data_IF_056686066562
#
_entry.id   IF_056686066562
#
_cell.length_a   1.000
_cell.length_b   1.000
_cell.length_c   1.000
_cell.angle_alpha   90.00
_cell.angle_beta   90.00
_cell.angle_gamma   90.00
#
_symmetry.space_group_name_H-M   'P 1'
#
loop_
_entity.id
_entity.type
_entity.pdbx_description
1 polymer ?
#
# COMPACT_ATOMS: atom_id res chain seq x y z
N UNK A 1 12.66 -12.61 -20.82
CA UNK A 1 12.25 -11.67 -19.70
C UNK A 1 11.06 -11.32 -20.16
N UNK A 2 9.92 -11.40 -20.40
CA UNK A 2 8.73 -11.25 -20.89
C UNK A 2 7.77 -11.86 -20.40
N UNK A 3 7.52 -13.17 -19.85
CA UNK A 3 6.27 -13.70 -19.25
C UNK A 3 6.02 -13.38 -17.91
N UNK A 4 6.61 -12.49 -17.03
CA UNK A 4 6.40 -12.35 -16.02
C UNK A 4 5.55 -11.13 -15.39
N UNK A 5 5.13 -10.55 -16.49
CA UNK A 5 4.18 -9.47 -16.97
C UNK A 5 2.73 -10.14 -17.60
N UNK A 6 2.86 -11.21 -17.72
CA UNK A 6 1.59 -11.59 -18.28
C UNK A 6 0.90 -12.19 -17.21
N UNK A 7 1.21 -12.25 -15.84
CA UNK A 7 0.48 -13.05 -14.65
C UNK A 7 -0.41 -12.03 -13.99
N UNK A 8 -1.52 -12.20 -13.34
CA UNK A 8 -2.04 -11.68 -12.25
C UNK A 8 -0.79 -10.53 -11.36
N UNK A 9 0.33 -11.50 -10.76
CA UNK A 9 1.44 -11.08 -10.15
C UNK A 9 1.72 -9.48 -10.87
N UNK A 10 1.85 -9.99 -12.26
CA UNK A 10 2.77 -8.41 -12.54
C UNK A 10 1.55 -7.33 -12.73
N UNK A 11 -0.25 -7.37 -12.45
CA UNK A 11 -0.51 -5.81 -11.93
C UNK A 11 -0.20 -5.56 -10.35
N UNK A 12 0.38 -6.68 -9.61
CA UNK A 12 0.43 -6.29 -8.65
C UNK A 12 1.98 -5.27 -8.15
N UNK A 13 2.73 -5.21 -9.10
CA UNK A 13 3.86 -4.60 -9.15
C UNK A 13 5.40 -5.25 -8.75
N UNK A 14 6.05 -4.69 -8.78
CA UNK A 14 7.07 -5.95 -7.80
C UNK A 14 7.68 -4.95 -6.29
N UNK A 15 8.52 -5.54 -5.84
CA UNK A 15 9.65 -4.53 -4.83
C UNK A 15 10.99 -5.11 -5.31
N UNK A 16 11.64 -3.70 -4.76
CA UNK A 16 13.05 -3.84 -5.63
C UNK A 16 13.48 -2.97 -4.28
N UNK A 17 14.62 -2.91 -3.76
CA UNK A 17 15.55 -2.08 -2.96
C UNK A 17 15.01 -1.96 -1.70
N UNK A 18 13.88 -2.65 -0.97
CA UNK A 18 12.51 -2.31 0.02
C UNK A 18 11.54 -1.51 -0.29
N UNK A 19 11.28 -1.49 -1.72
CA UNK A 19 10.29 -0.47 -1.80
C UNK A 19 9.19 -1.10 -2.73
N UNK A 20 7.99 -1.31 -2.63
CA UNK A 20 7.06 -1.47 -3.91
C UNK A 20 6.89 -0.71 -4.81
N UNK A 21 6.76 -1.19 -5.86
CA UNK A 21 6.56 -0.34 -7.11
C UNK A 21 5.10 -0.41 -7.31
N UNK A 22 4.25 0.01 -7.63
CA UNK A 22 2.87 0.28 -8.30
C UNK A 22 2.59 1.08 -9.14
N UNK A 23 2.83 0.56 -10.10
CA UNK A 23 2.46 1.55 -12.00
C UNK A 23 0.61 1.87 -12.11
N UNK A 24 0.50 3.31 -12.28
CA UNK A 24 -0.84 3.63 -12.50
C UNK A 24 -1.09 4.51 -14.01
N UNK A 25 -1.97 5.04 -14.32
CA UNK A 25 -2.28 5.80 -15.11
C UNK A 25 -3.87 6.66 -14.62
N UNK A 26 -3.40 7.56 -14.51
CA UNK A 26 -4.73 8.94 -14.62
C UNK A 26 -5.70 8.68 -15.43
N UNK A 27 -6.68 8.43 -14.87
CA UNK A 27 -8.39 8.23 -15.85
C UNK A 27 -9.05 9.12 -15.73
N UNK A 28 -9.87 9.12 -16.42
CA UNK A 28 -10.98 10.03 -16.64
C UNK A 28 -11.73 10.20 -15.27
N UNK A 29 -12.46 9.32 -14.88
CA UNK A 29 -13.01 9.20 -13.05
C UNK A 29 -12.19 10.07 -11.80
N UNK A 30 -10.24 9.80 -12.63
CA UNK A 30 -9.98 10.43 -11.84
C UNK A 30 -9.25 11.94 -11.29
N UNK A 31 -10.12 12.80 -12.10
CA UNK A 31 -9.90 13.89 -12.55
C UNK A 31 -11.06 14.96 -11.92
N UNK A 32 -11.17 16.23 -11.43
CA UNK A 32 -12.23 16.98 -11.24
C UNK A 32 -12.27 18.38 -11.64
N UNK A 33 -13.18 18.90 -11.71
CA UNK A 33 -13.57 19.98 -12.24
C UNK A 33 -12.44 21.26 -12.67
N UNK A 34 -11.28 20.99 -11.82
CA UNK A 34 -10.13 21.70 -11.94
C UNK A 34 -9.26 21.51 -13.17
N UNK A 35 -9.11 20.03 -13.91
CA UNK A 35 -8.70 19.14 -14.62
C UNK A 35 -7.45 18.74 -14.14
N UNK A 36 -7.39 18.65 -13.10
CA UNK A 36 -6.13 17.69 -12.32
C UNK A 36 -6.98 16.38 -11.00
N UNK A 37 -6.14 15.48 -11.24
CA UNK A 37 -6.22 14.46 -9.89
C UNK A 37 -6.93 15.20 -8.57
N UNK A 38 -8.39 14.48 -8.71
CA UNK A 38 -9.24 14.74 -7.42
C UNK A 38 -8.08 14.66 -6.44
N UNK A 39 -8.05 15.28 -4.92
CA UNK A 39 -7.02 15.26 -4.53
C UNK A 39 -7.55 13.75 -2.96
N UNK A 40 -9.00 13.57 -3.16
CA UNK A 40 -9.22 11.87 -2.57
C UNK A 40 -8.75 10.72 -3.12
N UNK A 41 -8.39 10.80 -4.67
CA UNK A 41 -8.06 9.73 -5.34
C UNK A 41 -6.41 9.41 -5.48
N UNK A 42 -5.67 10.20 -4.56
CA UNK A 42 -4.36 10.03 -4.32
C UNK A 42 -4.11 8.88 -2.85
N UNK A 43 -5.31 9.09 -2.33
CA UNK A 43 -5.56 8.26 -1.37
C UNK A 43 -5.64 6.81 -1.90
N UNK A 44 -6.64 6.14 -3.08
CA UNK A 44 -7.47 5.74 -3.65
C UNK A 44 -6.23 4.91 -4.85
N UNK A 45 -5.39 6.21 -5.00
CA UNK A 45 -3.64 5.19 -5.50
C UNK A 45 -3.00 4.29 -4.76
N UNK A 46 -2.81 5.08 -3.30
CA UNK A 46 -1.89 4.99 -2.55
C UNK A 46 -2.59 3.69 -1.63
N UNK A 47 -3.86 3.14 -1.91
CA UNK A 47 -4.70 1.98 -1.28
C UNK A 47 -4.24 0.88 -1.99
N UNK A 48 -4.57 0.95 -3.58
CA UNK A 48 -4.55 0.10 -4.66
C UNK A 48 -2.97 -0.35 -4.05
N UNK A 49 -2.02 0.20 -4.26
CA UNK A 49 -0.58 -0.08 -4.21
C UNK A 49 -0.30 -0.47 -2.55
N UNK A 50 -0.77 -0.17 -1.90
CA UNK A 50 -0.99 -1.33 -0.22
C UNK A 50 -1.42 -2.75 -0.80
N UNK A 51 -2.60 -2.82 -1.07
CA UNK A 51 -3.12 -4.17 -1.33
C UNK A 51 -2.47 -4.73 -2.16
N UNK A 52 -1.44 -4.36 -3.54
CA UNK A 52 -1.30 -4.95 -4.45
C UNK A 52 0.84 -4.99 -3.51
N UNK A 53 1.17 -4.17 -2.62
CA UNK A 53 2.51 -4.67 -2.26
C UNK A 53 2.21 -6.15 -1.31
N UNK A 54 1.20 -5.68 0.09
CA UNK A 54 0.34 -7.22 0.39
C UNK A 54 0.62 -8.46 -0.32
N UNK A 55 -0.09 -8.59 -1.62
CA UNK A 55 0.07 -9.50 -2.78
C UNK A 55 1.48 -10.03 -2.87
N UNK A 56 2.24 -9.08 -3.37
CA UNK A 56 3.59 -9.30 -3.66
C UNK A 56 4.60 -10.16 -3.08
N UNK A 57 4.11 -9.69 -1.30
CA UNK A 57 4.82 -10.29 -0.68
C UNK A 57 4.44 -11.47 0.09
N UNK A 58 3.13 -12.71 -0.57
CA UNK A 58 2.12 -13.03 -0.41
C UNK A 58 1.41 -12.90 0.82
N UNK A 59 0.87 -12.07 0.73
CA UNK A 59 0.16 -11.59 2.10
C UNK A 59 -1.68 -11.22 1.19
N UNK A 60 -2.40 -12.76 1.76
CA UNK A 60 -3.38 -11.91 0.53
C UNK A 60 -5.03 -11.87 1.64
N UNK A 61 -5.52 -10.82 1.72
CA UNK A 61 -6.12 -10.08 2.47
C UNK A 61 -7.45 -10.86 2.34
N UNK A 62 -7.83 -11.22 0.89
CA UNK A 62 -9.20 -12.41 0.90
C UNK A 62 -9.05 -13.47 1.78
N UNK A 63 -8.10 -13.81 1.55
CA UNK A 63 -7.78 -15.56 2.39
C UNK A 63 -7.79 -15.41 3.68
N UNK A 64 -7.08 -14.20 4.72
CA UNK A 64 -6.97 -14.35 5.88
C UNK A 64 -8.10 -13.65 6.48
N UNK A 65 -9.04 -13.41 5.76
CA UNK A 65 -10.25 -12.92 5.99
C UNK A 65 -11.47 -13.77 6.36
N UNK A 66 -11.56 -14.78 5.20
CA UNK A 66 -11.66 -16.57 4.88
C UNK A 66 -11.41 -17.02 6.05
N UNK A 67 -10.29 -17.12 6.72
CA UNK A 67 -10.33 -17.94 7.57
C UNK A 67 -11.10 -17.96 9.01
N UNK A 68 -11.16 -18.99 9.71
CA UNK A 68 -11.64 -18.98 10.90
C UNK A 68 -11.71 -18.12 12.22
N UNK A 69 -11.76 -17.72 13.03
CA UNK A 69 -12.31 -16.76 13.33
C UNK A 69 -11.03 -16.43 14.77
N UNK A 70 -10.35 -17.71 15.07
CA UNK A 70 -8.77 -17.80 15.22
C UNK A 70 -7.76 -17.42 14.53
N UNK A 71 -7.86 -17.58 13.17
CA UNK A 71 -6.86 -17.15 12.41
C UNK A 71 -7.29 -16.09 11.41
N UNK A 72 -8.37 -15.55 11.44
CA UNK A 72 -9.02 -14.36 10.97
C UNK A 72 -8.13 -12.96 10.90
N UNK A 73 -7.80 -12.61 9.77
CA UNK A 73 -7.20 -10.91 10.45
C UNK A 73 -6.86 -9.74 9.30
N UNK A 74 -7.12 -9.10 9.54
CA UNK A 74 -7.82 -7.91 9.00
C UNK A 74 -6.89 -6.27 9.33
N UNK A 75 -6.17 -5.74 8.39
CA UNK A 75 -5.59 -4.81 8.23
C UNK A 75 -6.15 -3.25 7.99
N UNK A 76 -6.78 -2.42 9.20
CA UNK A 76 -7.27 -1.36 9.37
C UNK A 76 -6.74 0.22 9.18
N UNK A 77 -6.71 0.91 8.72
CA UNK A 77 -5.78 2.64 8.85
C UNK A 77 -6.43 2.92 9.87
N UNK A 78 -5.01 3.35 11.33
CA UNK A 78 -5.78 3.85 12.31
C UNK A 78 -5.42 5.62 12.20
N UNK A 79 -4.74 6.01 11.21
CA UNK A 79 -4.22 7.24 11.00
C UNK A 79 -3.93 7.22 9.88
N UNK A 80 -3.87 8.32 8.92
CA UNK A 80 -3.15 9.26 7.97
C UNK A 80 -3.06 10.25 7.34
N UNK A 81 -1.79 10.85 7.13
CA UNK A 81 -2.01 12.01 6.70
C UNK A 81 -1.34 11.95 5.15
N UNK A 82 -1.30 13.29 4.34
CA UNK A 82 -1.16 13.46 3.11
C UNK A 82 -0.65 14.73 2.84
N UNK A 83 0.52 14.56 2.37
CA UNK A 83 1.19 15.87 2.19
C UNK A 83 0.53 16.28 0.43
N UNK A 84 0.22 17.27 -0.27
CA UNK A 84 -0.01 17.42 -1.68
C UNK A 84 0.91 18.79 -2.41
N UNK A 85 2.13 18.12 -2.94
CA UNK A 85 2.91 18.59 -3.57
C UNK A 85 2.72 19.07 -4.96
N UNK A 86 2.45 18.32 -5.46
CA UNK A 86 2.02 19.03 -7.30
C UNK A 86 0.74 18.34 -7.51
N UNK A 87 0.95 18.98 -8.56
CA UNK A 87 -0.97 17.77 -9.41
C UNK A 87 -0.31 17.32 -10.58
N UNK A 88 -1.27 16.41 -11.02
CA UNK A 88 -1.21 15.79 -12.14
C UNK A 88 -2.69 15.42 -13.20
N UNK A 89 -2.48 16.24 -14.17
CA UNK A 89 -3.82 16.06 -14.80
C UNK A 89 -4.10 14.22 -15.56
N UNK A 90 -5.00 14.22 -16.17
CA UNK A 90 -5.79 12.85 -17.07
C UNK A 90 -4.46 12.76 -17.80
N UNK A 91 -4.61 11.03 -17.93
CA UNK A 91 -3.49 10.44 -18.54
C UNK A 91 -1.71 10.31 -18.03
N UNK A 92 -1.50 11.24 -16.66
CA UNK A 92 -0.16 10.89 -16.64
C UNK A 92 0.31 9.68 -16.05
N UNK A 93 1.80 9.31 -16.84
CA UNK A 93 1.54 7.95 -15.97
C UNK A 93 2.50 8.16 -14.77
N UNK A 94 2.08 7.72 -13.54
CA UNK A 94 2.27 7.93 -12.61
C UNK A 94 2.83 5.85 -11.51
N UNK A 95 3.71 5.96 -10.61
CA UNK A 95 4.49 5.08 -10.03
C UNK A 95 3.80 5.33 -8.25
N UNK A 96 3.67 4.81 -7.71
CA UNK A 96 3.20 4.59 -6.11
C UNK A 96 4.26 3.94 -5.61
N UNK A 97 5.56 4.16 -4.79
CA UNK A 97 6.20 3.52 -3.89
C UNK A 97 5.58 3.45 -2.51
N UNK A 98 5.75 2.48 -2.12
CA UNK A 98 5.69 1.92 -0.93
C UNK A 98 6.30 1.17 -0.15
N UNK A 99 7.16 1.81 1.09
CA UNK A 99 7.86 1.51 2.53
C UNK A 99 7.14 0.91 3.26
N UNK A 100 7.58 0.28 4.58
CA UNK A 100 7.90 -0.49 5.79
C UNK A 100 8.63 0.49 6.68
N UNK A 101 7.54 1.38 7.02
CA UNK A 101 8.89 2.77 7.93
C UNK A 101 8.65 1.76 9.94
N UNK A 102 7.75 1.47 10.09
CA UNK A 102 7.93 0.62 11.16
C UNK A 102 6.98 -0.43 11.16
N UNK A 103 7.40 -1.38 12.22
CA UNK A 103 6.60 -3.05 12.55
C UNK A 103 6.96 -3.29 13.52
N UNK A 104 5.57 -3.48 14.32
CA UNK A 104 5.07 -3.37 15.85
C UNK A 104 4.28 -4.90 15.98
N UNK A 105 3.82 -5.16 16.97
CA UNK A 105 3.49 -6.53 17.19
C UNK A 105 1.90 -6.87 16.75
N UNK A 106 1.07 -5.85 16.97
CA UNK A 106 -0.07 -5.32 16.22
C UNK A 106 -0.32 -4.37 15.33
N UNK A 107 0.43 -3.50 14.60
CA UNK A 107 0.44 -2.40 13.84
C UNK A 107 2.11 -2.24 13.26
N UNK A 108 1.66 -1.65 12.05
CA UNK A 108 2.68 -1.31 11.02
C UNK A 108 2.68 0.34 10.60
N UNK A 109 3.53 1.06 10.52
CA UNK A 109 3.50 2.55 9.73
C UNK A 109 4.23 2.32 8.33
N UNK A 110 3.61 2.58 7.19
CA UNK A 110 4.12 2.39 5.50
C UNK A 110 3.95 4.27 5.20
N UNK A 111 5.10 4.53 4.66
CA UNK A 111 5.38 5.64 3.75
C UNK A 111 4.93 5.08 2.13
N UNK A 112 4.00 6.09 1.82
CA UNK A 112 3.94 5.80 0.23
C UNK A 112 4.19 7.19 -0.20
N UNK A 113 4.56 7.18 -1.29
CA UNK A 113 4.93 8.24 -2.22
C UNK A 113 4.24 8.18 -3.69
N UNK A 114 3.48 9.09 -4.26
CA UNK A 114 2.52 9.33 -5.63
C UNK A 114 4.35 9.85 -6.41
N UNK A 115 4.31 9.25 -7.54
CA UNK A 115 5.48 10.16 -8.21
C UNK A 115 4.90 10.29 -9.22
N UNK A 116 5.16 10.82 -10.23
CA UNK A 116 5.19 11.11 -11.61
C UNK A 116 6.29 10.61 -12.60
N UNK A 117 6.48 9.48 -13.39
CA UNK A 117 7.06 8.57 -13.86
C UNK A 117 7.99 9.41 -14.74
N UNK A 118 7.36 10.09 -15.61
CA UNK A 118 7.97 10.80 -16.85
C UNK A 118 9.36 11.55 -16.28
N UNK A 119 8.69 12.84 -14.90
CA UNK A 119 9.81 13.30 -14.16
C UNK A 119 10.03 13.16 -13.19
N UNK A 120 9.70 12.24 -12.48
CA UNK A 120 10.32 11.84 -11.05
C UNK A 120 10.29 13.17 -9.55
N UNK A 121 8.94 13.96 -10.51
CA UNK A 121 8.29 14.82 -9.67
C UNK A 121 7.47 14.13 -8.18
N UNK A 122 7.57 13.94 -7.18
CA UNK A 122 6.67 13.41 -6.00
C UNK A 122 5.79 14.62 -6.08
N UNK A 123 4.18 13.85 -6.48
CA UNK A 123 2.60 14.79 -5.95
C UNK A 123 2.74 14.64 -4.63
N UNK A 124 2.48 13.17 -3.86
CA UNK A 124 1.76 13.34 -2.72
C UNK A 124 2.86 12.56 -1.86
N UNK A 125 2.54 12.49 -0.72
CA UNK A 125 3.50 11.58 -0.25
C UNK A 125 2.17 11.32 1.11
N UNK A 126 2.56 9.94 1.91
CA UNK A 126 1.14 9.66 2.32
C UNK A 126 2.21 8.83 3.52
N UNK A 127 1.84 9.24 4.93
CA UNK A 127 2.50 8.74 5.90
C UNK A 127 1.10 7.84 6.77
N UNK A 128 0.78 6.56 6.31
CA UNK A 128 -0.05 5.38 6.91
C UNK A 128 0.01 4.48 8.07
N UNK A 129 -0.89 4.71 9.21
CA UNK A 129 -0.70 4.14 10.15
C UNK A 129 -1.66 2.73 10.21
N UNK A 130 -1.06 1.69 10.26
CA UNK A 130 -2.00 0.59 10.13
C UNK A 130 -2.44 -0.37 10.94
N UNK A 131 -3.44 -0.57 11.54
CA UNK A 131 -3.80 -1.79 12.79
C UNK A 131 -4.07 -3.14 12.25
N UNK A 132 -3.82 -4.52 12.95
CA UNK A 132 -4.23 -5.56 12.73
C UNK A 132 -5.17 -6.21 13.57
N UNK A 133 -6.23 -6.51 13.41
CA UNK A 133 -7.70 -6.35 13.89
C UNK A 133 -8.69 -8.24 13.45
N UNK A 134 -8.67 -9.02 14.13
CA UNK A 134 -9.58 -10.01 14.35
C UNK A 134 -11.00 -9.71 14.49
N UNK A 135 -12.10 -10.31 13.97
CA UNK A 135 -13.30 -10.51 14.40
C UNK A 135 -13.66 -10.47 16.08
N UNK A 136 -14.18 -9.71 16.27
CA UNK A 136 -14.69 -9.77 18.13
C UNK A 136 -15.72 -10.16 17.92
N UNK A 137 -16.00 -11.19 19.29
CA UNK A 137 -17.35 -12.29 19.54
C UNK A 137 -18.73 -11.02 19.62
N UNK A 138 -18.42 -9.69 19.50
CA UNK A 138 -19.59 -8.45 19.50
C UNK A 138 -19.62 -8.24 18.23
N UNK A 139 -19.34 -8.41 16.94
CA UNK A 139 -18.96 -8.15 15.55
C UNK A 139 -18.15 -7.21 15.37
N UNK A 140 -17.62 -6.91 16.35
CA UNK A 140 -16.97 -5.24 16.24
C UNK A 140 -15.66 -6.18 15.67
N UNK A 141 -14.42 -5.46 15.91
CA UNK A 141 -12.76 -5.50 15.34
C UNK A 141 -12.19 -5.47 16.05
N UNK A 142 -11.37 -6.36 17.22
CA UNK A 142 -10.50 -5.95 17.87
C UNK A 142 -8.99 -6.34 17.71
N UNK A 143 -8.39 -5.06 17.98
CA UNK A 143 -6.99 -5.17 17.73
C UNK A 143 -6.30 -6.84 17.91
N UNK A 144 -5.36 -7.18 17.34
CA UNK A 144 -4.73 -8.71 17.32
C UNK A 144 -3.27 -8.42 17.26
N UNK A 145 -2.54 -9.81 17.68
CA UNK A 145 -0.90 -9.64 17.28
C UNK A 145 -0.86 -9.73 15.43
N UNK A 146 -0.24 -9.83 15.11
CA UNK A 146 -0.01 -10.38 13.63
C UNK A 146 0.39 -11.82 13.27
N UNK A 147 0.59 -12.71 12.76
CA UNK A 147 1.22 -13.91 12.79
C UNK A 147 2.54 -13.84 12.22
N UNK A 148 3.19 -14.23 12.85
CA UNK A 148 4.46 -14.92 12.73
C UNK A 148 4.99 -14.82 11.50
N UNK A 149 4.49 -15.54 10.61
CA UNK A 149 4.30 -15.64 8.73
C UNK A 149 4.30 -14.27 8.16
N UNK A 150 3.54 -13.40 9.01
CA UNK A 150 3.09 -11.97 8.03
C UNK A 150 4.30 -11.49 8.72
N UNK A 151 4.79 -11.56 9.85
CA UNK A 151 5.67 -10.24 10.03
C UNK A 151 7.04 -10.93 10.02
N UNK A 152 7.36 -12.31 9.01
CA UNK A 152 8.42 -12.53 8.51
C UNK A 152 8.53 -12.33 7.09
N UNK A 153 7.39 -12.11 6.02
CA UNK A 153 7.11 -11.52 5.01
C UNK A 153 7.30 -10.05 5.07
N UNK A 154 6.69 -9.23 5.67
CA UNK A 154 6.61 -7.43 6.33
C UNK A 154 8.27 -7.70 6.26
N UNK A 155 9.34 -8.16 6.91
CA UNK A 155 10.66 -8.12 7.34
C UNK A 155 11.30 -8.55 6.52
N UNK A 156 11.07 -9.80 5.14
CA UNK A 156 11.99 -9.90 4.09
C UNK A 156 12.39 -8.72 2.79
N UNK A 157 10.42 -8.40 3.12
CA UNK A 157 10.38 -7.18 2.20
C UNK A 157 10.94 -6.24 2.17
N UNK A 158 11.65 -5.74 3.45
CA UNK A 158 12.01 -4.55 4.17
C UNK A 158 14.02 -4.86 4.28
N UNK A 159 14.56 -4.28 3.29
CA UNK A 159 16.02 -4.52 3.88
C UNK A 159 16.30 -3.76 4.84
N UNK A 160 17.51 -4.42 5.57
CA UNK A 160 17.90 -3.30 7.10
C UNK A 160 18.46 -2.26 7.19
N UNK A 161 18.05 -1.14 7.24
CA UNK A 161 18.31 -0.06 7.25
C UNK A 161 18.13 0.98 6.00
N UNK A 162 16.88 1.77 5.64
CA UNK A 162 16.63 2.97 5.09
C UNK A 162 16.20 3.90 5.98
N UNK A 163 16.86 4.04 7.55
CA UNK A 163 16.43 5.67 8.28
C UNK A 163 16.41 6.96 7.10
N UNK A 164 15.52 7.52 7.24
CA UNK A 164 16.02 8.84 6.59
C UNK A 164 16.95 9.49 7.56
N UNK A 165 17.99 9.91 7.40
CA UNK A 165 18.96 10.96 7.84
C UNK A 165 18.45 12.39 8.02
#
# INVERSE_FOLDING_TARGET
MTADRMTPGGLDGWVENGAHHYLLRVQFEDTDAGGIVYHANYLAFAERARSAYLRCIDIRQEETMAAGAEDSMMFVVRRLSIDYMRAAGLGAALKVETRLQSLRGASMTLIQEVINFENGHILARLLVDIGCVAAGRDGGARPRRMPSAVVERLRAATPPDTAPG
#
